data_IF_864034715947
#
_entry.id   IF_864034715947
#
_cell.length_a   1.000
_cell.length_b   1.000
_cell.length_c   1.000
_cell.angle_alpha   90.00
_cell.angle_beta   90.00
_cell.angle_gamma   90.00
#
_symmetry.space_group_name_H-M   'P 1'
#
loop_
_entity.id
_entity.type
_entity.pdbx_description
1 polymer ?
#
# COMPACT_ATOMS: atom_id res chain seq x y z
N UNK A 1 -33.22 17.34 6.23
CA UNK A 1 -33.07 17.41 4.74
C UNK A 1 -32.09 17.24 3.84
N UNK A 2 -32.59 16.04 2.67
CA UNK A 2 -31.54 15.61 2.05
C UNK A 2 -30.66 16.44 1.04
N UNK A 3 -29.24 16.10 1.02
CA UNK A 3 -28.89 16.37 -0.44
C UNK A 3 -27.66 15.57 -0.24
N UNK A 4 -28.31 13.81 -1.20
CA UNK A 4 -27.39 12.73 -1.93
C UNK A 4 -26.29 13.89 -2.96
N UNK A 5 -25.03 13.70 -2.40
CA UNK A 5 -24.40 14.24 -2.54
C UNK A 5 -24.13 14.22 -4.24
N UNK A 6 -24.00 14.72 -5.36
CA UNK A 6 -24.10 14.57 -6.84
C UNK A 6 -22.58 14.05 -7.23
N UNK A 7 -22.00 12.96 -7.90
CA UNK A 7 -20.98 12.49 -8.15
C UNK A 7 -19.87 12.93 -7.53
N UNK A 8 -18.98 12.33 -6.45
CA UNK A 8 -17.50 12.44 -6.04
C UNK A 8 -16.69 11.88 -6.56
N UNK A 9 -16.55 11.58 -8.25
CA UNK A 9 -15.46 10.89 -8.97
C UNK A 9 -14.76 11.59 -9.45
N UNK A 10 -15.34 13.12 -9.39
CA UNK A 10 -14.00 14.76 -9.75
C UNK A 10 -14.12 15.16 -9.14
N UNK A 11 -14.14 15.34 -7.85
CA UNK A 11 -13.62 15.87 -6.32
C UNK A 11 -12.35 16.50 -5.98
N UNK A 12 -11.74 17.37 -5.79
CA UNK A 12 -10.79 17.20 -5.60
C UNK A 12 -10.63 17.38 -3.54
N UNK A 13 -9.59 16.62 -3.17
CA UNK A 13 -9.40 16.53 -1.47
C UNK A 13 -9.84 17.89 -0.98
N UNK A 14 -10.94 17.84 0.02
CA UNK A 14 -11.38 19.47 0.24
C UNK A 14 -9.98 19.76 1.60
N UNK A 15 -10.30 20.68 1.79
CA UNK A 15 -8.54 21.03 3.14
C UNK A 15 -8.82 20.45 4.26
N UNK A 16 -9.80 20.24 4.47
CA UNK A 16 -10.16 19.48 5.55
C UNK A 16 -9.73 17.56 5.80
N UNK A 17 -9.78 17.42 4.46
CA UNK A 17 -8.95 16.22 3.97
C UNK A 17 -7.90 16.14 3.87
N UNK A 18 -7.38 17.14 3.59
CA UNK A 18 -5.67 17.11 3.38
C UNK A 18 -5.16 17.51 4.82
N UNK A 19 -5.62 18.04 5.84
CA UNK A 19 -5.22 18.26 7.22
C UNK A 19 -5.26 16.68 7.78
N UNK A 20 -6.34 15.89 7.65
CA UNK A 20 -6.56 14.97 7.78
C UNK A 20 -5.51 13.81 7.35
N UNK A 21 -4.99 13.54 6.48
CA UNK A 21 -4.06 12.95 5.51
C UNK A 21 -2.78 13.45 6.52
N UNK A 22 -2.20 14.49 6.65
CA UNK A 22 -1.09 14.93 7.44
C UNK A 22 -0.64 14.35 8.91
N UNK A 23 -2.18 14.70 9.24
CA UNK A 23 -2.32 13.74 11.06
C UNK A 23 -2.19 12.16 10.96
N UNK A 24 -2.69 11.66 9.65
CA UNK A 24 -2.74 10.42 9.93
C UNK A 24 -1.04 9.70 9.19
N UNK A 25 -0.39 10.89 8.38
CA UNK A 25 0.57 10.15 8.48
C UNK A 25 1.49 10.37 9.63
N UNK A 26 1.37 11.17 10.30
CA UNK A 26 1.87 11.70 11.64
C UNK A 26 2.09 10.09 12.54
N UNK A 27 0.96 9.23 12.16
CA UNK A 27 0.58 8.36 13.55
C UNK A 27 -0.68 8.38 14.20
N UNK A 28 -1.11 9.53 14.04
CA UNK A 28 -1.80 9.74 15.01
C UNK A 28 -3.71 9.25 15.12
N UNK A 29 -4.08 9.48 15.84
CA UNK A 29 -5.29 8.03 16.37
C UNK A 29 -6.18 9.05 15.47
N UNK A 30 -7.61 8.50 14.93
CA UNK A 30 -8.57 9.00 14.27
C UNK A 30 -9.30 9.98 15.20
N UNK A 31 -9.52 9.88 16.54
CA UNK A 31 -9.98 10.63 17.45
C UNK A 31 -9.15 12.55 17.17
N UNK A 32 -7.69 12.00 17.34
CA UNK A 32 -6.92 13.10 17.53
C UNK A 32 -7.06 13.76 15.93
N UNK A 33 -6.78 12.89 14.95
CA UNK A 33 -7.65 13.47 13.61
C UNK A 33 -8.41 14.41 13.47
N UNK A 34 -9.75 13.50 13.77
CA UNK A 34 -11.39 14.66 14.05
C UNK A 34 -11.10 15.74 14.47
N UNK A 35 -10.45 15.86 15.62
CA UNK A 35 -10.55 17.08 16.48
C UNK A 35 -9.30 18.24 15.64
N UNK A 36 -8.36 17.56 15.28
CA UNK A 36 -7.73 18.62 14.13
C UNK A 36 -8.24 19.44 13.06
N UNK A 37 -8.81 17.99 12.34
CA UNK A 37 -9.67 18.49 11.29
C UNK A 37 -10.80 18.99 10.88
N UNK A 38 -11.23 19.38 12.38
CA UNK A 38 -12.64 20.34 12.62
C UNK A 38 -14.07 19.49 12.59
N UNK A 39 -13.51 17.68 12.14
CA UNK A 39 -14.79 17.18 11.63
C UNK A 39 -15.51 15.53 12.73
N UNK A 40 -16.47 15.02 12.27
CA UNK A 40 -16.36 13.79 13.29
C UNK A 40 -15.61 12.86 12.95
N UNK A 41 -15.54 11.92 14.09
CA UNK A 41 -14.45 10.59 13.96
C UNK A 41 -14.91 9.61 12.96
N UNK A 42 -16.42 9.71 12.63
CA UNK A 42 -17.43 8.84 11.54
C UNK A 42 -16.84 9.64 9.74
N UNK A 43 -16.69 10.71 10.32
CA UNK A 43 -16.44 11.26 8.72
C UNK A 43 -14.45 10.78 8.30
N UNK A 44 -14.46 10.79 9.05
CA UNK A 44 -12.56 10.37 8.93
C UNK A 44 -12.70 8.67 8.96
N UNK A 45 -13.63 7.99 9.64
CA UNK A 45 -13.42 6.72 9.70
C UNK A 45 -14.55 6.77 7.98
N UNK A 46 -15.28 7.57 7.38
CA UNK A 46 -15.68 7.30 6.03
C UNK A 46 -14.43 7.46 4.80
N UNK A 47 -14.28 8.59 5.47
CA UNK A 47 -12.54 8.88 4.45
C UNK A 47 -11.65 7.86 4.05
N UNK A 48 -11.15 7.02 5.34
CA UNK A 48 -10.21 6.08 5.57
C UNK A 48 -10.78 4.76 4.82
N UNK A 49 -12.04 4.49 4.93
CA UNK A 49 -12.65 3.12 3.95
C UNK A 49 -13.43 2.94 2.76
N UNK A 50 -13.98 4.43 2.68
CA UNK A 50 -14.90 4.29 1.31
C UNK A 50 -14.77 5.59 0.36
N UNK A 51 -14.20 6.66 0.76
CA UNK A 51 -13.46 7.71 -0.32
C UNK A 51 -12.38 6.98 -0.67
N UNK A 52 -12.24 6.84 -2.37
CA UNK A 52 -11.10 6.33 -3.28
C UNK A 52 -9.91 7.26 -3.43
N UNK A 53 -10.53 8.75 -3.37
CA UNK A 53 -9.38 9.85 -3.29
C UNK A 53 -8.78 9.89 -2.31
N UNK A 54 -9.22 9.62 -1.51
CA UNK A 54 -8.84 10.06 0.09
C UNK A 54 -7.58 9.19 0.40
N UNK A 55 -8.01 7.58 0.21
CA UNK A 55 -7.47 6.53 0.55
C UNK A 55 -5.68 6.30 -0.70
N UNK A 56 -6.19 6.69 -1.84
CA UNK A 56 -5.21 6.52 -3.14
C UNK A 56 -4.32 8.00 -2.76
N UNK A 57 -4.73 8.92 -2.13
CA UNK A 57 -3.99 10.69 -2.05
C UNK A 57 -3.09 9.75 -0.39
N UNK A 58 -3.41 9.20 0.77
CA UNK A 58 -2.70 8.64 1.89
C UNK A 58 -1.43 7.85 1.77
N UNK A 59 -2.26 6.72 0.29
CA UNK A 59 -1.47 5.47 0.27
C UNK A 59 -0.37 6.47 -0.93
N UNK A 60 -0.42 7.34 -1.65
CA UNK A 60 0.83 7.79 -2.27
C UNK A 60 1.71 8.30 -1.40
N UNK A 61 1.57 9.61 -0.52
CA UNK A 61 2.38 9.89 0.33
C UNK A 61 2.95 9.31 1.13
N UNK A 62 2.54 7.99 1.65
CA UNK A 62 2.87 6.74 2.44
C UNK A 62 4.30 6.46 1.94
N UNK A 63 3.73 6.05 0.09
CA UNK A 63 4.84 5.00 -0.70
C UNK A 63 5.72 6.22 -0.83
N UNK A 64 5.80 7.60 -0.94
CA UNK A 64 6.99 8.46 -1.13
C UNK A 64 7.61 8.68 0.35
N UNK A 65 7.12 8.45 1.54
CA UNK A 65 7.76 8.82 3.02
C UNK A 65 8.31 7.52 2.77
N UNK A 66 8.09 6.65 2.25
CA UNK A 66 8.82 5.00 2.58
C UNK A 66 10.08 5.22 1.47
N UNK A 67 9.84 5.85 0.25
CA UNK A 67 10.96 5.93 -0.57
C UNK A 67 12.37 6.71 -0.44
N UNK A 68 11.65 7.54 0.19
CA UNK A 68 12.82 9.07 1.02
C UNK A 68 13.79 7.65 2.20
N UNK A 69 13.05 7.19 3.14
CA UNK A 69 13.63 6.50 4.15
C UNK A 69 14.07 5.45 3.58
N UNK A 70 13.91 4.56 2.25
CA UNK A 70 14.26 3.46 1.54
C UNK A 70 15.97 4.09 0.84
N UNK A 71 16.19 5.11 0.15
CA UNK A 71 16.96 6.36 -0.31
C UNK A 71 17.95 6.32 0.42
N UNK A 72 17.56 7.15 1.82
CA UNK A 72 18.26 7.21 3.09
C UNK A 72 18.93 5.46 3.48
N UNK A 73 18.20 5.13 3.64
CA UNK A 73 18.85 3.88 3.94
C UNK A 73 19.97 2.89 3.06
N UNK A 74 19.43 3.16 1.97
CA UNK A 74 20.56 2.34 1.25
C UNK A 74 22.06 3.34 1.15
N UNK A 75 21.55 5.00 1.14
CA UNK A 75 23.27 5.94 1.03
C UNK A 75 23.43 4.94 2.74
N UNK A 76 22.94 4.56 3.56
CA UNK A 76 23.91 4.08 5.04
C UNK A 76 24.88 2.90 4.46
N UNK A 77 23.96 2.00 3.53
CA UNK A 77 24.31 0.70 3.50
C UNK A 77 25.82 0.94 2.64
N UNK A 78 26.08 1.67 1.38
CA UNK A 78 27.20 2.09 1.26
C UNK A 78 28.47 2.36 2.51
N UNK A 79 28.20 3.39 3.31
CA UNK A 79 29.35 3.99 4.23
C UNK A 79 29.18 2.44 5.46
N UNK A 80 28.03 1.78 5.47
CA UNK A 80 28.30 0.63 6.54
C UNK A 80 29.03 -0.42 5.41
N UNK A 81 29.31 -0.73 4.58
CA UNK A 81 30.44 -1.25 3.74
C UNK A 81 31.63 -0.99 3.72
N UNK A 82 31.73 0.16 3.65
CA UNK A 82 33.14 1.13 3.81
C UNK A 82 33.65 0.70 4.75
N UNK A 83 32.81 0.42 6.14
CA UNK A 83 33.62 -0.17 7.77
C UNK A 83 33.56 -0.93 7.62
N UNK A 84 32.82 -2.16 7.16
CA UNK A 84 33.00 -3.37 7.03
C UNK A 84 34.33 -3.78 6.31
N UNK A 85 34.39 -3.33 5.13
CA UNK A 85 36.13 -2.95 4.38
C UNK A 85 37.17 -3.13 5.17
N UNK A 86 37.10 -1.56 5.92
CA UNK A 86 38.32 -1.37 6.88
C UNK A 86 38.48 -2.17 8.25
N UNK A 87 37.29 -3.38 8.83
CA UNK A 87 37.55 -4.00 9.28
C UNK A 87 38.00 -5.38 8.92
N UNK A 88 37.99 -5.68 7.96
CA UNK A 88 38.52 -6.65 7.01
C UNK A 88 39.56 -6.56 7.14
N UNK A 89 40.44 -5.67 7.11
CA UNK A 89 42.15 -5.14 6.49
C UNK A 89 42.58 -4.63 7.98
N UNK A 90 41.55 -5.08 9.16
CA UNK A 90 42.12 -4.42 10.29
C UNK A 90 43.21 -5.35 10.92
N UNK A 91 44.71 -5.27 11.47
CA UNK A 91 45.40 -6.10 12.07
C UNK A 91 44.48 -6.44 13.14
N UNK A 92 43.47 -6.57 13.72
CA UNK A 92 42.71 -7.28 14.43
C UNK A 92 42.00 -8.12 14.41
N UNK A 93 42.78 -9.34 14.59
CA UNK A 93 41.92 -10.74 14.39
C UNK A 93 40.79 -10.92 14.35
N UNK A 94 40.73 -10.24 15.32
CA UNK A 94 38.97 -10.69 16.17
C UNK A 94 37.94 -10.08 15.12
N UNK A 95 38.17 -8.66 15.08
CA UNK A 95 37.70 -8.06 14.22
C UNK A 95 37.40 -7.56 12.44
N UNK A 96 38.44 -8.66 12.21
CA UNK A 96 38.74 -9.28 10.54
C UNK A 96 37.77 -10.27 10.41
N UNK A 97 38.02 -11.18 11.63
CA UNK A 97 37.03 -12.39 11.55
C UNK A 97 35.51 -12.23 11.75
N UNK A 98 35.31 -11.42 12.67
CA UNK A 98 33.91 -10.84 12.79
C UNK A 98 33.46 -10.14 11.65
N UNK A 99 34.04 -9.50 10.79
CA UNK A 99 33.85 -8.76 9.46
C UNK A 99 33.13 -9.61 8.34
N UNK A 100 33.93 -10.68 8.34
CA UNK A 100 34.19 -11.65 7.37
C UNK A 100 33.04 -12.42 7.40
N UNK A 101 32.53 -12.65 8.90
CA UNK A 101 31.46 -13.72 9.10
C UNK A 101 30.13 -13.00 8.96
N UNK A 102 30.47 -11.99 8.89
CA UNK A 102 29.11 -10.59 8.50
C UNK A 102 28.84 -10.71 6.69
N UNK A 103 29.82 -10.68 6.02
CA UNK A 103 30.04 -10.69 4.75
C UNK A 103 29.51 -11.88 4.74
N UNK A 104 29.99 -12.79 4.95
CA UNK A 104 29.47 -14.62 4.39
C UNK A 104 28.09 -14.73 4.51
N UNK A 105 27.84 -14.70 6.11
CA UNK A 105 26.01 -14.81 6.85
C UNK A 105 25.50 -13.92 5.50
N UNK A 106 25.92 -12.70 5.30
CA UNK A 106 24.92 -11.66 4.92
C UNK A 106 25.01 -11.95 2.85
N UNK A 107 25.78 -12.91 2.29
CA UNK A 107 25.71 -13.17 0.72
C UNK A 107 24.69 -13.94 0.38
N UNK A 108 23.79 -13.88 1.44
CA UNK A 108 21.88 -13.96 0.57
C UNK A 108 21.39 -12.39 0.95
N UNK A 109 22.46 -11.29 0.16
CA UNK A 109 22.38 -10.10 0.92
C UNK A 109 21.42 -8.95 0.10
N UNK A 110 21.09 -9.59 -0.92
CA UNK A 110 19.39 -8.57 -0.98
C UNK A 110 18.60 -9.29 -0.67
N UNK A 111 18.07 -10.01 0.05
CA UNK A 111 16.68 -10.65 -0.07
C UNK A 111 15.68 -10.68 0.11
N UNK A 112 14.52 -10.52 -0.63
CA UNK A 112 13.54 -9.73 -1.00
C UNK A 112 13.07 -9.24 0.20
N UNK A 113 13.43 -7.54 -0.68
CA UNK A 113 12.62 -6.71 -0.07
C UNK A 113 11.30 -6.56 -0.31
N UNK A 114 10.39 -7.56 0.27
CA UNK A 114 9.34 -7.30 0.53
C UNK A 114 9.06 -5.90 0.91
N UNK A 115 9.36 -4.84 0.46
CA UNK A 115 8.49 -3.27 0.60
C UNK A 115 7.12 -4.31 0.69
N UNK A 116 6.37 -3.99 2.04
CA UNK A 116 4.90 -3.97 2.06
C UNK A 116 4.67 -3.23 0.70
N UNK A 117 3.80 -3.62 0.01
CA UNK A 117 3.07 -3.51 -0.86
C UNK A 117 2.42 -2.31 -0.76
N UNK A 118 2.80 -1.73 -1.21
CA UNK A 118 2.28 0.09 -1.01
C UNK A 118 0.69 -0.20 -1.55
N UNK A 119 -0.32 -0.06 -0.60
CA UNK A 119 -1.76 0.21 -1.27
C UNK A 119 -2.08 0.48 -2.44
N UNK A 120 -2.83 0.53 -3.14
CA UNK A 120 -3.59 1.38 -4.29
C UNK A 120 -3.14 2.35 -3.81
N UNK A 121 -2.50 3.17 -5.24
CA UNK A 121 -2.41 5.01 -5.11
C UNK A 121 -3.07 5.52 -6.09
N UNK A 122 -4.05 5.08 -6.87
CA UNK A 122 -5.20 5.86 -7.80
C UNK A 122 -6.14 5.54 -7.42
N UNK A 123 -7.06 6.51 -7.82
CA UNK A 123 -8.63 6.09 -6.96
C UNK A 123 -9.09 4.47 -8.21
N UNK A 124 -8.80 4.42 -9.33
CA UNK A 124 -8.85 3.33 -9.77
C UNK A 124 -8.70 1.77 -9.33
N UNK A 125 -7.34 2.05 -8.77
CA UNK A 125 -7.09 0.67 -8.35
C UNK A 125 -7.64 0.28 -7.07
N UNK A 126 -7.75 2.02 -6.40
CA UNK A 126 -8.76 1.20 -4.41
C UNK A 126 -10.23 0.39 -5.42
N UNK A 127 -10.41 1.23 -6.27
CA UNK A 127 -12.01 0.84 -6.61
C UNK A 127 -11.95 -0.48 -7.28
N UNK A 128 -10.82 -1.02 -8.09
CA UNK A 128 -10.53 -2.14 -8.58
C UNK A 128 -10.20 -3.47 -7.46
N UNK A 129 -9.64 -3.00 -6.21
CA UNK A 129 -9.46 -3.87 -5.54
C UNK A 129 -10.00 -4.51 -4.33
N UNK A 130 -11.44 -3.57 -4.61
CA UNK A 130 -12.68 -4.15 -3.86
C UNK A 130 -13.64 -4.36 -4.88
N UNK A 131 -13.68 -4.25 -6.31
CA UNK A 131 -14.11 -4.92 -6.82
C UNK A 131 -13.74 -6.60 -7.16
N UNK A 132 -12.92 -6.66 -6.98
CA UNK A 132 -11.63 -7.68 -6.58
C UNK A 132 -12.23 -9.12 -6.06
N UNK A 133 -12.13 -8.13 -4.38
CA UNK A 133 -12.45 -8.11 -3.73
C UNK A 133 -14.00 -9.18 -3.64
N UNK A 134 -15.14 -8.59 -4.19
CA UNK A 134 -16.69 -8.56 -4.26
C UNK A 134 -16.55 -9.45 -5.20
N UNK A 135 -15.60 -9.53 -6.51
CA UNK A 135 -15.98 -10.71 -7.19
C UNK A 135 -15.25 -12.21 -6.55
N UNK A 136 -14.31 -11.93 -6.00
CA UNK A 136 -13.78 -13.10 -5.40
C UNK A 136 -15.06 -14.06 -4.28
N UNK A 137 -15.29 -13.30 -3.57
CA UNK A 137 -16.01 -13.50 -2.39
C UNK A 137 -17.54 -13.99 -3.18
N UNK A 138 -17.93 -13.94 -4.04
CA UNK A 138 -18.91 -14.02 -5.12
C UNK A 138 -18.78 -15.60 -6.05
N UNK A 139 -17.82 -15.37 -6.22
CA UNK A 139 -17.33 -16.64 -7.23
C UNK A 139 -16.93 -18.13 -6.07
N UNK A 140 -16.60 -17.32 -5.08
CA UNK A 140 -16.54 -19.08 -3.73
C UNK A 140 -18.01 -19.28 -3.30
N UNK A 141 -19.11 -18.61 -3.31
CA UNK A 141 -20.23 -18.52 -2.66
C UNK A 141 -21.00 -19.69 -4.05
N UNK A 142 -20.63 -19.19 -5.03
CA UNK A 142 -21.26 -19.92 -6.35
C UNK A 142 -20.53 -21.12 -6.45
N UNK A 143 -19.66 -21.82 -5.30
CA UNK A 143 -18.57 -22.65 -5.39
C UNK A 143 -17.80 -23.10 -6.07
N UNK A 144 -17.21 -22.01 -6.76
CA UNK A 144 -16.08 -21.96 -7.59
C UNK A 144 -14.67 -21.80 -6.59
N UNK A 145 -14.11 -22.34 -6.43
CA UNK A 145 -13.05 -22.23 -5.47
C UNK A 145 -12.30 -23.85 -5.01
N UNK A 146 -10.61 -23.90 -5.33
CA UNK A 146 -10.35 -24.99 -4.94
C UNK A 146 -10.88 -26.25 -4.73
N UNK A 147 -11.08 -26.75 -5.97
CA UNK A 147 -11.50 -28.05 -5.82
C UNK A 147 -9.90 -29.26 -5.73
N UNK A 148 -10.23 -29.89 -4.58
CA UNK A 148 -8.88 -30.55 -3.91
C UNK A 148 -8.59 -31.98 -4.52
N UNK A 149 -8.68 -31.89 -5.74
CA UNK A 149 -8.26 -33.20 -7.24
C UNK A 149 -7.22 -32.22 -8.28
N UNK A 150 -7.47 -30.95 -8.43
CA UNK A 150 -7.00 -30.33 -9.45
C UNK A 150 -6.12 -29.18 -8.92
N UNK A 151 -4.47 -29.45 -9.44
CA UNK A 151 -3.41 -28.43 -8.66
C UNK A 151 -3.96 -27.39 -10.13
N UNK A 152 -4.71 -26.57 -9.59
CA UNK A 152 -4.50 -25.09 -10.26
C UNK A 152 -3.94 -24.21 -9.88
N UNK A 153 -2.86 -23.68 -10.26
CA UNK A 153 -2.09 -22.86 -9.78
C UNK A 153 -2.52 -21.11 -9.59
N UNK A 154 -3.81 -20.99 -10.53
CA UNK A 154 -4.33 -20.08 -10.29
C UNK A 154 -5.44 -19.78 -10.35
N UNK A 155 -5.67 -20.96 -10.03
CA UNK A 155 -7.24 -20.70 -9.31
C UNK A 155 -8.68 -20.23 -10.26
N UNK A 156 -9.24 -19.42 -9.42
CA UNK A 156 -10.64 -18.48 -9.50
C UNK A 156 -9.66 -17.16 -10.02
N UNK A 157 -8.26 -16.93 -9.85
CA UNK A 157 -7.96 -15.50 -10.18
C UNK A 157 -8.45 -14.55 -11.47
N UNK A 158 -7.58 -15.62 -12.42
CA UNK A 158 -8.53 -15.17 -13.55
C UNK A 158 -9.90 -14.97 -13.62
N UNK A 159 -10.73 -14.88 -13.73
CA UNK A 159 -11.83 -15.11 -13.58
C UNK A 159 -12.82 -13.89 -12.51
N UNK A 160 -11.75 -13.86 -11.46
CA UNK A 160 -11.90 -12.50 -10.53
C UNK A 160 -11.29 -11.15 -11.29
N UNK A 161 -10.29 -11.73 -12.14
CA UNK A 161 -10.00 -10.33 -12.61
C UNK A 161 -11.08 -9.89 -13.94
N UNK A 162 -11.27 -10.98 -14.93
CA UNK A 162 -12.48 -10.24 -15.88
C UNK A 162 -13.37 -10.06 -15.27
N UNK A 163 -13.95 -10.34 -14.32
CA UNK A 163 -15.64 -10.07 -13.69
C UNK A 163 -15.06 -8.79 -13.25
N UNK A 164 -14.19 -8.44 -12.35
CA UNK A 164 -13.32 -6.98 -11.63
C UNK A 164 -13.21 -5.98 -12.85
N UNK A 165 -12.50 -6.39 -13.72
CA UNK A 165 -11.77 -5.62 -15.04
C UNK A 165 -13.72 -4.60 -15.24
N UNK A 166 -14.38 -5.94 -15.83
CA UNK A 166 -15.58 -5.71 -16.67
C UNK A 166 -16.37 -4.97 -15.85
N UNK A 167 -16.54 -4.84 -14.28
CA UNK A 167 -17.32 -4.23 -13.24
C UNK A 167 -16.44 -2.37 -13.31
N UNK A 168 -15.51 -2.60 -13.49
CA UNK A 168 -14.75 -1.07 -13.16
C UNK A 168 -14.93 -0.68 -14.31
N UNK A 169 -14.73 -0.72 -15.90
CA UNK A 169 -14.74 -0.65 -16.89
C UNK A 169 -16.24 0.28 -16.54
N UNK A 170 -17.61 -0.74 -16.44
CA UNK A 170 -18.77 -0.52 -16.25
C UNK A 170 -19.19 1.01 -15.39
N UNK A 171 -18.05 1.07 -14.12
CA UNK A 171 -18.29 1.74 -13.39
C UNK A 171 -17.36 2.97 -13.55
N UNK A 172 -16.39 3.19 -14.30
CA UNK A 172 -16.15 4.11 -14.65
C UNK A 172 -17.12 4.96 -15.83
N UNK A 173 -17.39 3.94 -17.21
CA UNK A 173 -18.08 4.40 -18.16
C UNK A 173 -19.83 5.19 -17.00
N UNK A 174 -20.13 4.51 -16.26
CA UNK A 174 -21.30 5.17 -15.29
C UNK A 174 -20.57 7.05 -14.83
N UNK A 175 -19.17 6.86 -14.89
CA UNK A 175 -18.79 7.81 -13.92
C UNK A 175 -18.63 9.12 -14.89
N UNK A 176 -18.18 8.99 -16.35
CA UNK A 176 -18.00 9.46 -17.45
C UNK A 176 -15.99 10.08 -17.38
N UNK A 177 -15.56 9.03 -17.38
CA UNK A 177 -14.16 9.01 -16.86
C UNK A 177 -13.71 7.99 -17.99
N UNK A 178 -14.66 8.02 -18.98
CA UNK A 178 -13.98 6.90 -20.45
C UNK A 178 -13.24 7.47 -21.10
#
# INVERSE_FOLDING_TARGET
>A
MEKATKSDKIRQLSQEQMNAIEHLLQGKSDRAVSEAAGVSRQTVWEWRNRDPLFIAELNRQRSEMWQEAHERLKSLANRALDVVEQQLDSGNPKASLAAAKYILQGTRLLGDTNLPKSGPTTPEEVILERLRSEARSELYAEGKGRDPFKVDPFGIDDEVEDLANCRLRKAMAEAGLS
#
